data_IF_942570233118
#
_entry.id   IF_942570233118
#
_cell.length_a   1.000
_cell.length_b   1.000
_cell.length_c   1.000
_cell.angle_alpha   90.00
_cell.angle_beta   90.00
_cell.angle_gamma   90.00
#
_symmetry.space_group_name_H-M   'P 1'
#
loop_
_entity.id
_entity.type
_entity.pdbx_description
1 polymer ?
#
# COMPACT_ATOMS: atom_id res chain seq x y z
N UNK A 1 34.20 -1.58 -37.37
CA UNK A 1 34.02 -2.90 -36.38
C UNK A 1 33.19 -3.11 -35.26
N UNK A 2 33.23 -1.37 -34.45
CA UNK A 2 32.82 -1.30 -33.46
C UNK A 2 31.45 -0.86 -33.19
N UNK A 3 30.98 -0.27 -34.20
CA UNK A 3 29.21 -0.05 -34.17
C UNK A 3 28.55 -1.29 -34.20
N UNK A 4 29.18 -2.43 -35.51
CA UNK A 4 27.95 -3.06 -35.23
C UNK A 4 27.93 -4.69 -33.97
N UNK A 5 28.94 -3.90 -33.01
CA UNK A 5 28.98 -4.89 -32.07
C UNK A 5 27.90 -4.41 -30.91
N UNK A 6 28.10 -3.19 -30.46
CA UNK A 6 27.24 -2.29 -30.11
C UNK A 6 25.56 -2.08 -30.22
N UNK A 7 25.54 -2.11 -31.67
CA UNK A 7 23.74 -2.62 -32.39
C UNK A 7 23.36 -3.84 -32.23
N UNK A 8 24.02 -4.93 -32.17
CA UNK A 8 24.06 -6.09 -31.45
C UNK A 8 23.64 -6.48 -30.20
N UNK A 9 24.57 -6.00 -29.33
CA UNK A 9 24.28 -5.93 -27.72
C UNK A 9 23.12 -5.31 -27.35
N UNK A 10 22.88 -4.02 -27.56
CA UNK A 10 21.49 -3.58 -27.56
C UNK A 10 20.29 -4.11 -27.92
N UNK A 11 19.82 -4.73 -29.36
CA UNK A 11 18.98 -5.62 -29.63
C UNK A 11 19.35 -6.90 -29.15
N UNK A 12 20.15 -7.10 -28.82
CA UNK A 12 20.48 -8.51 -27.57
C UNK A 12 19.41 -7.97 -26.34
N UNK A 13 20.11 -7.02 -25.44
CA UNK A 13 19.15 -6.96 -24.21
C UNK A 13 17.52 -6.53 -24.37
N UNK A 14 17.47 -5.65 -25.41
CA UNK A 14 15.82 -5.68 -25.60
C UNK A 14 15.53 -7.19 -25.81
N UNK A 15 15.73 -7.79 -26.40
CA UNK A 15 14.75 -9.12 -26.90
C UNK A 15 14.77 -9.72 -26.13
N UNK A 16 15.74 -9.67 -24.21
CA UNK A 16 15.91 -10.61 -23.39
C UNK A 16 14.52 -9.84 -22.72
N UNK A 17 14.39 -8.25 -22.18
CA UNK A 17 13.65 -7.67 -21.49
C UNK A 17 12.12 -7.80 -22.00
N UNK A 18 11.91 -8.31 -23.24
CA UNK A 18 10.97 -8.47 -24.07
C UNK A 18 10.55 -9.70 -23.61
N UNK A 19 11.42 -11.20 -24.05
CA UNK A 19 10.87 -12.28 -23.48
C UNK A 19 10.26 -12.40 -22.32
N UNK A 20 11.31 -11.64 -21.57
CA UNK A 20 10.73 -11.76 -19.60
C UNK A 20 9.49 -10.75 -19.18
N UNK A 21 9.35 -10.14 -20.05
CA UNK A 21 7.94 -9.22 -20.00
C UNK A 21 7.07 -10.31 -20.56
N UNK A 22 7.14 -10.93 -21.49
CA UNK A 22 5.80 -11.92 -21.85
C UNK A 22 5.93 -13.44 -21.04
N UNK A 23 6.63 -13.70 -20.83
CA UNK A 23 6.78 -14.50 -19.84
C UNK A 23 5.91 -13.99 -18.66
N UNK A 24 6.36 -13.19 -17.86
CA UNK A 24 5.68 -12.82 -16.61
C UNK A 24 4.22 -12.08 -17.03
N UNK A 25 3.68 -11.54 -18.10
CA UNK A 25 2.81 -11.40 -18.55
C UNK A 25 1.68 -12.85 -18.41
N UNK A 26 2.13 -13.52 -19.30
CA UNK A 26 1.33 -15.39 -19.39
C UNK A 26 1.41 -15.83 -18.05
N UNK A 27 2.61 -15.78 -17.23
CA UNK A 27 2.46 -16.30 -15.56
C UNK A 27 1.31 -15.47 -14.95
N UNK A 28 0.85 -14.09 -15.49
CA UNK A 28 -0.01 -13.35 -14.63
C UNK A 28 -1.57 -13.46 -14.58
N UNK A 29 -1.77 -14.10 -15.96
CA UNK A 29 -2.63 -14.17 -16.65
C UNK A 29 -2.87 -15.58 -16.09
N UNK A 30 -2.31 -16.09 -16.38
CA UNK A 30 -2.51 -18.08 -15.75
C UNK A 30 -2.72 -17.83 -14.39
N UNK A 31 -2.60 -17.22 -13.40
CA UNK A 31 -2.62 -17.29 -11.90
C UNK A 31 -3.96 -16.45 -11.69
N UNK A 32 -4.19 -15.46 -12.57
CA UNK A 32 -5.52 -15.12 -12.51
C UNK A 32 -6.88 -16.18 -13.11
N UNK A 33 -6.69 -16.61 -14.43
CA UNK A 33 -7.83 -17.38 -14.35
C UNK A 33 -7.95 -18.12 -13.83
N UNK A 34 -7.09 -18.93 -13.20
CA UNK A 34 -6.68 -20.35 -12.26
C UNK A 34 -7.58 -19.67 -10.82
N UNK A 35 -7.41 -18.39 -10.32
CA UNK A 35 -8.31 -18.01 -8.95
C UNK A 35 -9.84 -18.09 -10.05
N UNK A 36 -9.76 -17.15 -10.87
CA UNK A 36 -11.10 -17.12 -11.13
C UNK A 36 -11.60 -18.10 -11.00
N UNK A 37 -11.25 -19.19 -12.07
CA UNK A 37 -12.08 -21.16 -11.74
C UNK A 37 -12.06 -21.45 -10.55
N UNK A 38 -11.10 -21.37 -9.90
CA UNK A 38 -11.26 -21.97 -8.05
C UNK A 38 -12.24 -21.34 -7.84
N UNK A 39 -12.46 -19.83 -7.64
CA UNK A 39 -13.55 -19.17 -6.83
C UNK A 39 -15.04 -19.50 -7.48
N UNK A 40 -15.18 -19.81 -9.01
CA UNK A 40 -16.45 -20.13 -9.51
C UNK A 40 -16.62 -21.66 -9.84
N UNK A 41 -15.73 -22.69 -9.42
CA UNK A 41 -15.58 -23.93 -9.39
C UNK A 41 -16.79 -24.35 -8.22
N UNK A 42 -17.68 -23.89 -7.80
CA UNK A 42 -18.85 -24.73 -7.21
C UNK A 42 -19.33 -25.74 -8.24
N UNK A 43 -19.34 -27.02 -8.20
CA UNK A 43 -19.98 -27.79 -8.11
C UNK A 43 -20.84 -28.01 -6.99
N UNK A 44 -21.80 -28.12 -6.73
CA UNK A 44 -22.27 -28.05 -5.42
C UNK A 44 -22.81 -29.51 -5.10
N UNK A 45 -22.80 -30.37 -5.76
CA UNK A 45 -22.68 -31.88 -5.73
C UNK A 45 -21.81 -32.62 -5.47
N UNK A 46 -20.62 -32.14 -5.95
CA UNK A 46 -18.87 -32.36 -5.58
C UNK A 46 -18.20 -31.88 -4.43
N UNK A 47 -18.54 -30.78 -3.82
CA UNK A 47 -17.94 -30.03 -3.26
C UNK A 47 -18.04 -29.49 -2.14
N UNK A 48 -19.42 -29.91 -1.42
CA UNK A 48 -19.83 -30.48 -0.18
C UNK A 48 -20.59 -31.44 0.10
N UNK A 49 -20.67 -31.66 1.82
CA UNK A 49 -21.99 -33.20 1.84
C UNK A 49 -22.14 -32.50 2.79
N UNK A 50 -23.59 -32.78 3.39
CA UNK A 50 -24.48 -32.49 4.41
C UNK A 50 -23.45 -33.45 5.58
N UNK A 51 -23.01 -33.02 6.62
CA UNK A 51 -22.70 -33.62 7.84
C UNK A 51 -23.58 -34.30 8.74
N UNK A 52 -24.57 -33.42 9.03
CA UNK A 52 -25.69 -33.92 9.68
C UNK A 52 -26.60 -32.11 9.83
N UNK A 53 -28.20 -32.70 10.76
CA UNK A 53 -28.95 -31.97 11.59
C UNK A 53 -28.34 -31.87 12.82
N UNK A 54 -28.14 -30.46 13.33
CA UNK A 54 -27.75 -30.06 15.23
C UNK A 54 -28.74 -29.10 15.12
N UNK A 55 -28.28 -29.29 16.89
CA UNK A 55 -29.56 -27.99 17.18
C UNK A 55 -28.08 -27.34 18.03
N UNK A 56 -28.31 -25.73 17.90
CA UNK A 56 -27.80 -24.77 18.03
C UNK A 56 -28.62 -23.65 19.19
N UNK A 57 -27.84 -23.57 20.31
CA UNK A 57 -28.63 -22.85 21.07
C UNK A 57 -27.90 -21.54 21.41
N UNK A 58 -28.74 -20.42 21.48
CA UNK A 58 -28.43 -18.85 21.69
C UNK A 58 -27.23 -18.87 22.73
N UNK A 59 -26.05 -18.19 22.55
CA UNK A 59 -24.97 -18.25 23.26
C UNK A 59 -24.89 -16.66 23.76
N UNK A 60 -25.23 -15.67 22.94
CA UNK A 60 -24.91 -14.35 23.35
C UNK A 60 -26.31 -13.60 23.42
N UNK A 61 -26.46 -12.66 24.97
CA UNK A 61 -26.97 -11.48 25.03
C UNK A 61 -26.58 -10.78 23.93
N UNK A 62 -27.25 -10.17 23.23
CA UNK A 62 -26.93 -8.99 22.36
C UNK A 62 -27.36 -8.04 23.62
N UNK A 63 -26.66 -6.40 23.92
CA UNK A 63 -27.17 -5.73 24.56
C UNK A 63 -28.16 -4.79 24.39
N UNK A 64 -29.03 -4.50 24.02
CA UNK A 64 -30.31 -4.17 23.78
C UNK A 64 -29.90 -2.53 23.33
N UNK A 65 -28.61 -2.00 23.74
CA UNK A 65 -28.38 -0.88 22.77
C UNK A 65 -27.63 -0.87 21.63
N UNK A 66 -27.28 -2.47 20.99
CA UNK A 66 -26.94 -2.38 20.04
C UNK A 66 -28.11 -2.71 18.87
N UNK A 67 -28.94 -2.80 18.85
CA UNK A 67 -29.62 -3.28 17.69
C UNK A 67 -31.63 -2.18 17.91
N UNK A 68 -31.15 -0.99 18.63
CA UNK A 68 -32.03 0.32 18.37
C UNK A 68 -32.68 0.60 17.45
N UNK A 69 -31.46 1.20 16.47
CA UNK A 69 -31.63 1.37 15.16
C UNK A 69 -31.51 0.52 13.96
N UNK A 70 -31.13 -1.07 14.40
CA UNK A 70 -30.86 -1.94 13.35
C UNK A 70 -32.01 -2.40 12.42
N UNK A 71 -32.38 -2.39 11.55
CA UNK A 71 -33.46 -3.41 10.61
C UNK A 71 -33.22 -4.85 10.67
N UNK A 72 -32.18 -5.11 10.61
CA UNK A 72 -31.69 -6.69 11.14
C UNK A 72 -30.65 -7.05 12.45
N UNK A 73 -31.05 -8.06 13.14
CA UNK A 73 -30.34 -8.12 14.26
C UNK A 73 -29.71 -9.41 14.21
N UNK A 74 -28.29 -9.93 13.84
CA UNK A 74 -27.59 -11.06 13.87
C UNK A 74 -27.27 -11.74 15.25
N UNK A 75 -28.08 -12.96 15.26
CA UNK A 75 -27.85 -13.88 16.76
C UNK A 75 -26.74 -14.86 16.55
N UNK A 76 -26.03 -14.93 16.93
CA UNK A 76 -25.47 -16.54 16.87
C UNK A 76 -25.55 -17.30 18.10
N UNK A 77 -25.77 -18.19 17.26
CA UNK A 77 -26.36 -19.83 18.25
C UNK A 77 -24.94 -20.55 17.66
N UNK A 78 -24.52 -21.97 19.14
CA UNK A 78 -23.42 -22.20 19.21
C UNK A 78 -23.88 -23.77 19.42
N UNK A 79 -23.37 -24.77 18.20
CA UNK A 79 -23.69 -26.54 18.51
C UNK A 79 -23.26 -26.93 20.15
N UNK A 80 -23.95 -27.99 20.22
CA UNK A 80 -23.74 -28.67 21.82
C UNK A 80 -21.98 -28.83 21.85
N UNK A 81 -21.71 -29.27 20.34
CA UNK A 81 -19.76 -29.51 21.01
C UNK A 81 -19.17 -28.14 21.12
N UNK A 82 -19.65 -26.91 20.90
CA UNK A 82 -19.09 -25.64 21.08
C UNK A 82 -17.52 -25.57 19.57
N UNK A 83 -18.20 -26.16 18.60
CA UNK A 83 -17.41 -26.34 17.44
C UNK A 83 -18.25 -25.37 16.59
N UNK A 84 -19.32 -25.14 16.03
CA UNK A 84 -19.94 -25.00 14.84
C UNK A 84 -20.61 -23.84 15.42
N UNK A 85 -20.66 -22.80 14.79
CA UNK A 85 -21.52 -21.45 15.14
C UNK A 85 -22.21 -21.15 13.97
N UNK A 86 -23.68 -20.88 14.37
CA UNK A 86 -24.59 -20.46 13.20
C UNK A 86 -25.35 -19.12 13.26
N UNK A 87 -25.12 -18.15 12.65
CA UNK A 87 -25.75 -16.57 12.88
C UNK A 87 -27.34 -17.34 12.00
N UNK A 88 -28.04 -16.42 12.63
CA UNK A 88 -29.51 -16.15 12.21
C UNK A 88 -29.98 -14.46 12.12
N UNK A 89 -30.79 -14.08 11.18
CA UNK A 89 -30.69 -12.75 11.11
C UNK A 89 -32.24 -13.09 11.43
N UNK A 90 -32.76 -12.03 12.59
CA UNK A 90 -34.01 -11.46 13.35
C UNK A 90 -34.26 -10.23 12.80
N UNK A 91 -35.46 -10.18 13.02
CA UNK A 91 -36.37 -8.49 13.10
C UNK A 91 -35.94 -7.98 14.52
N UNK A 92 -35.89 -6.90 14.51
CA UNK A 92 -35.81 -6.61 16.15
C UNK A 92 -37.10 -7.01 17.07
N UNK A 93 -38.55 -7.27 16.84
CA UNK A 93 -39.09 -7.61 16.95
C UNK A 93 -39.20 -9.33 17.53
N UNK A 94 -38.33 -9.99 16.66
CA UNK A 94 -38.23 -10.97 16.84
C UNK A 94 -37.01 -11.15 17.96
N UNK A 95 -35.98 -10.31 17.79
CA UNK A 95 -34.73 -10.57 18.52
C UNK A 95 -35.03 -10.13 20.09
N UNK A 96 -36.19 -9.59 20.17
CA UNK A 96 -36.46 -8.73 21.72
C UNK A 96 -37.31 -9.88 22.21
N UNK A 97 -37.86 -10.63 21.50
CA UNK A 97 -38.97 -11.83 22.05
C UNK A 97 -38.19 -13.13 22.29
N UNK A 98 -36.60 -13.26 21.69
CA UNK A 98 -36.11 -14.01 21.47
C UNK A 98 -35.53 -14.84 23.27
N UNK A 99 -35.64 -15.97 23.68
CA UNK A 99 -35.17 -16.38 25.26
C UNK A 99 -33.98 -16.56 24.94
N UNK A 100 -33.19 -16.11 26.15
CA UNK A 100 -32.02 -16.95 26.71
C UNK A 100 -31.71 -17.73 26.37
N UNK A 101 -30.66 -18.71 26.11
CA UNK A 101 -30.96 -20.40 25.33
C UNK A 101 -32.37 -20.80 24.80
N UNK A 102 -32.52 -19.72 23.64
CA UNK A 102 -33.34 -20.43 22.19
C UNK A 102 -32.54 -21.37 21.70
N UNK A 103 -33.32 -22.16 20.87
CA UNK A 103 -32.36 -23.49 20.33
C UNK A 103 -33.25 -23.07 19.07
N UNK A 104 -32.15 -23.28 18.00
CA UNK A 104 -32.50 -23.48 16.24
C UNK A 104 -32.05 -24.83 16.09
N UNK A 105 -32.66 -25.17 14.91
CA UNK A 105 -32.24 -26.47 14.92
C UNK A 105 -31.59 -25.82 12.84
N UNK A 106 -30.37 -26.32 12.97
CA UNK A 106 -29.55 -26.07 11.32
C UNK A 106 -29.03 -27.58 10.67
N UNK A 107 -28.57 -27.32 9.21
CA UNK A 107 -27.42 -27.66 8.80
C UNK A 107 -26.12 -27.49 8.72
N UNK A 108 -25.16 -28.48 8.96
CA UNK A 108 -23.75 -28.69 8.90
C UNK A 108 -23.44 -29.36 7.31
N UNK A 109 -22.89 -28.43 6.73
CA UNK A 109 -22.11 -29.13 5.70
C UNK A 109 -20.66 -28.52 5.63
N UNK A 110 -19.85 -30.10 5.28
CA UNK A 110 -18.55 -29.58 5.19
C UNK A 110 -18.23 -29.89 3.95
N UNK A 111 -17.26 -28.39 3.54
CA UNK A 111 -16.50 -27.99 2.19
C UNK A 111 -15.61 -28.90 2.05
N UNK A 112 -15.27 -28.34 1.19
CA UNK A 112 -14.01 -29.42 0.10
C UNK A 112 -12.65 -29.21 0.73
N UNK A 113 -12.82 -28.14 1.71
CA UNK A 113 -11.35 -28.23 2.57
C UNK A 113 -11.32 -28.30 4.23
N UNK A 114 -12.45 -29.26 4.46
CA UNK A 114 -12.68 -29.93 5.88
C UNK A 114 -13.63 -28.54 6.47
N UNK A 115 -14.05 -27.43 5.92
CA UNK A 115 -14.69 -26.54 6.49
C UNK A 115 -16.23 -26.59 6.51
N UNK A 116 -16.75 -26.60 8.07
CA UNK A 116 -17.93 -26.44 8.28
C UNK A 116 -18.67 -25.28 7.84
N UNK A 117 -19.98 -25.39 6.98
CA UNK A 117 -20.60 -24.31 7.32
C UNK A 117 -22.05 -24.65 7.43
N UNK A 118 -22.46 -23.91 8.62
CA UNK A 118 -24.51 -24.18 9.09
C UNK A 118 -25.11 -23.20 8.47
N UNK A 119 -26.16 -23.94 8.27
CA UNK A 119 -27.31 -22.88 7.86
C UNK A 119 -28.27 -23.19 8.49
N UNK A 120 -29.39 -22.68 8.62
CA UNK A 120 -30.71 -22.62 9.05
C UNK A 120 -31.53 -23.12 8.32
N UNK A 121 -32.84 -23.64 8.69
CA UNK A 121 -33.61 -24.34 7.63
C UNK A 121 -34.16 -23.89 6.58
N UNK A 122 -34.21 -22.53 6.51
CA UNK A 122 -34.23 -21.13 5.36
C UNK A 122 -33.56 -21.64 3.82
N UNK A 123 -32.13 -21.53 4.48
CA UNK A 123 -31.58 -22.17 3.50
C UNK A 123 -31.56 -22.12 1.93
N UNK A 124 -31.10 -21.75 1.09
CA UNK A 124 -31.47 -22.00 -0.42
C UNK A 124 -30.36 -22.55 -0.46
N UNK A 125 -30.41 -23.45 -1.99
CA UNK A 125 -29.22 -23.99 -2.83
C UNK A 125 -28.38 -22.45 -3.05
N UNK A 126 -29.20 -21.94 -3.41
CA UNK A 126 -28.01 -20.59 -3.63
C UNK A 126 -27.56 -19.60 -2.55
N UNK A 127 -28.01 -19.78 -1.27
CA UNK A 127 -27.54 -19.43 0.21
C UNK A 127 -25.96 -20.36 0.13
N UNK A 128 -26.15 -21.55 0.13
CA UNK A 128 -24.73 -22.42 0.34
C UNK A 128 -23.94 -21.95 -0.69
N UNK A 129 -24.41 -21.99 -2.08
CA UNK A 129 -23.73 -21.72 -3.22
C UNK A 129 -22.39 -20.76 -3.10
N UNK A 130 -23.35 -19.61 -2.60
CA UNK A 130 -22.72 -17.94 -1.84
C UNK A 130 -21.87 -18.21 -1.06
N UNK A 131 -21.64 -18.74 -0.12
CA UNK A 131 -20.88 -19.57 1.08
C UNK A 131 -19.79 -20.28 0.21
N UNK A 132 -19.91 -21.29 -0.58
CA UNK A 132 -18.91 -21.91 -0.61
C UNK A 132 -17.99 -21.03 -1.78
N UNK A 133 -18.44 -20.39 -2.44
CA UNK A 133 -17.77 -19.04 -3.08
C UNK A 133 -16.86 -18.56 -2.26
N UNK A 134 -17.58 -17.67 -1.07
CA UNK A 134 -16.73 -16.96 -0.68
C UNK A 134 -15.41 -18.07 0.24
N UNK A 135 -16.03 -19.14 0.67
CA UNK A 135 -14.50 -20.11 1.29
C UNK A 135 -13.66 -20.29 -0.06
N UNK A 136 -14.31 -20.43 -1.52
CA UNK A 136 -12.63 -20.64 -2.09
C UNK A 136 -12.45 -19.52 -2.55
N UNK A 137 -13.04 -18.54 -2.31
CA UNK A 137 -12.76 -16.99 -2.58
C UNK A 137 -10.96 -16.77 -1.80
N UNK A 138 -11.57 -17.22 -0.44
CA UNK A 138 -10.36 -17.18 0.79
C UNK A 138 -9.43 -18.14 0.51
N UNK A 139 -9.75 -19.37 0.00
CA UNK A 139 -8.84 -20.39 -0.62
C UNK A 139 -8.05 -20.09 -1.74
N UNK A 140 -8.47 -19.02 -2.73
CA UNK A 140 -7.98 -18.60 -3.64
C UNK A 140 -7.05 -17.34 -3.58
N UNK A 141 -7.09 -16.72 -2.48
CA UNK A 141 -6.46 -15.48 -2.10
C UNK A 141 -4.64 -15.57 -2.23
N UNK A 142 -4.41 -16.74 -1.92
CA UNK A 142 -3.10 -16.34 -2.04
C UNK A 142 -2.26 -17.01 -3.78
N UNK A 143 -3.68 -17.49 -4.96
CA UNK A 143 -3.62 -17.28 -6.08
C UNK A 143 -3.46 -15.56 -6.89
N UNK A 144 -4.61 -15.22 -6.11
CA UNK A 144 -4.64 -13.95 -6.76
C UNK A 144 -3.56 -12.95 -5.82
N UNK A 145 -3.31 -13.04 -4.90
CA UNK A 145 -1.49 -12.40 -4.37
C UNK A 145 -0.67 -12.73 -5.45
N UNK A 146 -0.43 -14.21 -5.87
CA UNK A 146 0.35 -14.26 -6.92
C UNK A 146 0.53 -13.43 -8.07
N UNK A 147 -0.86 -13.71 -8.99
CA UNK A 147 -1.15 -13.11 -9.70
C UNK A 147 -0.87 -11.32 -9.64
N UNK A 148 -0.98 -10.67 -8.77
CA UNK A 148 -0.86 -9.42 -8.26
C UNK A 148 0.60 -9.12 -8.61
N UNK A 149 1.48 -9.95 -7.52
CA UNK A 149 3.14 -9.71 -7.73
C UNK A 149 3.61 -9.80 -8.63
N UNK A 150 3.18 -10.68 -9.97
CA UNK A 150 3.68 -11.05 -11.09
C UNK A 150 3.46 -10.16 -11.89
N UNK A 151 1.71 -9.35 -11.86
CA UNK A 151 1.27 -7.96 -12.90
C UNK A 151 2.51 -7.00 -12.46
N UNK A 152 2.73 -6.92 -11.28
CA UNK A 152 3.58 -5.51 -10.53
C UNK A 152 5.05 -5.64 -11.51
N UNK A 153 5.58 -6.63 -11.35
CA UNK A 153 7.10 -7.47 -11.98
C UNK A 153 6.45 -7.07 -13.56
N UNK A 154 6.02 -7.23 -13.84
CA UNK A 154 5.22 -6.83 -15.68
C UNK A 154 5.25 -5.72 -15.81
N UNK A 155 4.09 -5.04 -15.29
CA UNK A 155 4.29 -3.30 -14.63
C UNK A 155 5.47 -2.54 -14.94
N UNK A 156 6.25 -2.81 -14.34
CA UNK A 156 7.91 -2.48 -14.31
C UNK A 156 8.65 -3.00 -15.53
N UNK A 157 8.68 -4.41 -16.10
CA UNK A 157 9.39 -4.55 -17.05
C UNK A 157 8.62 -4.09 -18.34
N UNK A 158 7.46 -3.51 -18.35
CA UNK A 158 7.07 -2.52 -19.26
C UNK A 158 7.11 -1.25 -19.91
N UNK A 159 7.68 -0.80 -18.36
CA UNK A 159 8.00 0.64 -18.38
C UNK A 159 9.47 0.63 -18.57
N UNK A 160 10.54 -0.39 -18.25
CA UNK A 160 11.87 -0.08 -18.10
C UNK A 160 11.81 -1.00 -20.25
N UNK A 161 10.81 -1.33 -20.31
CA UNK A 161 10.93 -1.15 -22.14
C UNK A 161 10.28 -0.44 -22.71
N UNK A 162 9.75 0.17 -22.34
CA UNK A 162 9.12 1.39 -23.42
C UNK A 162 10.14 2.80 -23.06
N UNK A 163 10.74 2.79 -21.78
CA UNK A 163 11.07 4.38 -21.45
C UNK A 163 12.82 4.02 -20.78
N UNK A 164 13.38 2.98 -20.84
CA UNK A 164 14.69 2.71 -20.91
C UNK A 164 16.07 2.90 -21.27
N UNK A 165 15.29 3.98 -22.62
CA UNK A 165 16.21 5.20 -22.71
C UNK A 165 16.36 5.88 -21.89
N UNK A 166 15.50 6.51 -21.14
CA UNK A 166 15.89 7.46 -20.30
C UNK A 166 16.19 7.19 -18.74
N UNK A 167 16.15 5.95 -18.97
CA UNK A 167 17.21 5.72 -17.50
C UNK A 167 19.03 4.62 -17.72
N UNK A 168 19.27 5.09 -16.62
CA UNK A 168 20.37 4.39 -16.95
C UNK A 168 20.37 2.79 -16.47
N UNK A 169 21.62 1.90 -17.27
CA UNK A 169 21.52 0.72 -16.72
C UNK A 169 21.34 0.13 -15.15
N UNK A 170 21.87 1.10 -14.59
CA UNK A 170 21.73 1.10 -12.58
C UNK A 170 20.90 0.99 -12.18
N UNK A 171 19.86 2.38 -12.83
CA UNK A 171 18.66 2.54 -12.20
C UNK A 171 17.58 2.12 -12.90
N UNK A 172 17.39 0.94 -14.00
CA UNK A 172 16.75 0.41 -14.60
C UNK A 172 16.82 -1.12 -13.43
N UNK A 173 17.84 -2.08 -13.30
CA UNK A 173 18.33 -2.58 -11.92
C UNK A 173 17.71 -2.68 -11.42
N UNK A 174 17.88 -1.48 -10.53
CA UNK A 174 17.12 -0.83 -9.14
C UNK A 174 15.89 -0.79 -8.72
N UNK A 175 15.23 0.14 -10.00
CA UNK A 175 13.75 -0.30 -9.89
C UNK A 175 13.62 -1.99 -10.57
N UNK A 176 13.66 -2.73 -10.99
CA UNK A 176 13.41 -4.05 -10.89
C UNK A 176 13.53 -4.94 -9.97
N UNK A 177 14.68 -4.82 -9.14
CA UNK A 177 15.15 -5.45 -8.19
C UNK A 177 14.29 -4.47 -6.95
N UNK A 178 13.71 -3.65 -6.78
CA UNK A 178 12.88 -2.98 -5.34
C UNK A 178 11.37 -3.87 -6.19
N UNK A 179 11.05 -4.02 -7.14
CA UNK A 179 9.40 -4.35 -7.72
C UNK A 179 9.79 -5.81 -7.54
N UNK A 180 10.70 -6.52 -7.53
CA UNK A 180 10.61 -8.17 -7.43
C UNK A 180 11.15 -8.36 -5.77
N UNK A 181 11.56 -7.41 -5.25
CA UNK A 181 11.62 -7.25 -3.69
C UNK A 181 10.06 -7.32 -3.32
N UNK A 182 9.18 -6.39 -3.88
CA UNK A 182 8.07 -6.07 -3.20
C UNK A 182 7.16 -7.25 -3.47
N UNK A 183 7.41 -7.37 -4.82
CA UNK A 183 6.13 -8.70 -5.16
C UNK A 183 6.46 -10.11 -4.20
N UNK A 184 7.77 -9.96 -3.95
CA UNK A 184 8.33 -11.25 -2.88
C UNK A 184 7.61 -11.15 -1.37
N UNK A 185 7.85 -10.13 -0.93
CA UNK A 185 7.63 -9.92 0.30
C UNK A 185 6.01 -9.81 0.32
N UNK A 186 4.95 -9.64 -0.26
CA UNK A 186 3.85 -9.47 -0.52
C UNK A 186 3.36 -10.48 -0.41
N UNK A 187 4.13 -11.30 -1.37
CA UNK A 187 3.47 -13.10 -1.20
C UNK A 187 3.75 -13.74 -0.14
N UNK A 188 5.50 -13.45 0.46
CA UNK A 188 5.72 -14.31 1.63
C UNK A 188 4.72 -13.48 3.19
N UNK A 189 4.40 -12.74 3.26
CA UNK A 189 3.12 -12.10 4.35
C UNK A 189 2.77 -10.87 3.71
N UNK A 190 1.24 -11.89 3.18
CA UNK A 190 -0.05 -11.56 2.90
C UNK A 190 -1.00 -10.66 3.73
N UNK A 191 -1.12 -9.34 3.26
CA UNK A 191 -1.77 -8.65 4.20
C UNK A 191 -3.33 -9.39 4.66
N UNK A 192 -3.92 -9.17 6.18
CA UNK A 192 -5.03 -9.63 6.69
C UNK A 192 -6.12 -8.33 6.21
N UNK A 193 -7.48 -8.78 6.14
CA UNK A 193 -8.58 -7.66 5.95
C UNK A 193 -8.07 -6.76 7.57
N UNK A 194 -8.59 -5.28 7.33
CA UNK A 194 -8.38 -4.47 8.06
C UNK A 194 -9.66 -3.42 7.86
N UNK A 195 -10.24 -2.89 8.97
CA UNK A 195 -11.55 -2.20 8.95
C UNK A 195 -12.42 -2.81 7.91
N UNK A 196 -13.11 -3.65 7.77
CA UNK A 196 -13.68 -4.31 6.46
C UNK A 196 -13.32 -4.41 4.87
N UNK A 197 -11.78 -3.98 5.32
CA UNK A 197 -11.41 -3.97 3.62
C UNK A 197 -10.36 -5.30 3.39
N UNK A 198 -11.01 -6.16 2.38
CA UNK A 198 -10.17 -7.56 2.01
C UNK A 198 -8.36 -7.27 1.93
N UNK A 199 -7.81 -7.79 2.44
CA UNK A 199 -6.16 -7.90 2.50
C UNK A 199 -5.68 -7.54 1.20
N UNK A 200 -6.48 -8.72 -0.03
CA UNK A 200 -6.00 -8.26 -1.13
C UNK A 200 -5.82 -7.22 -1.84
N UNK A 201 -7.49 -6.21 -1.68
CA UNK A 201 -7.36 -5.11 -1.83
C UNK A 201 -5.83 -4.13 -1.04
N UNK A 202 -5.77 -4.01 0.19
CA UNK A 202 -4.95 -3.35 1.05
C UNK A 202 -3.14 -4.10 0.29
N UNK A 203 -3.47 -5.36 -0.33
CA UNK A 203 -1.87 -5.46 -1.13
C UNK A 203 -1.90 -4.60 -1.92
N UNK A 204 -3.33 -4.84 -3.34
CA UNK A 204 -2.88 -4.40 -4.19
C UNK A 204 -2.68 -2.48 -4.10
N UNK A 205 -3.18 -1.81 -2.88
CA UNK A 205 -3.17 -0.73 -2.99
C UNK A 205 -1.39 -0.50 -2.50
N UNK A 206 -0.96 -1.48 -1.54
CA UNK A 206 0.79 -1.42 -1.14
C UNK A 206 1.70 -1.05 -2.39
N UNK A 207 0.99 -1.88 -3.40
CA UNK A 207 2.02 -2.90 -4.60
C UNK A 207 1.56 -1.44 -5.30
N UNK A 208 0.73 -0.69 -5.75
CA UNK A 208 0.58 0.20 -6.49
C UNK A 208 1.10 1.41 -6.27
N UNK A 209 1.21 1.53 -4.71
CA UNK A 209 2.00 2.48 -3.90
C UNK A 209 3.01 2.58 -4.20
N UNK A 210 3.65 1.68 -3.88
CA UNK A 210 5.20 1.25 -4.24
C UNK A 210 5.97 1.37 -5.33
N UNK A 211 5.38 1.02 -6.30
CA UNK A 211 5.12 1.34 -7.62
C UNK A 211 5.66 2.78 -8.36
N UNK A 212 4.32 3.45 -7.75
CA UNK A 212 4.03 5.06 -8.09
C UNK A 212 5.71 5.66 -7.59
N UNK A 213 5.77 5.48 -6.29
CA UNK A 213 6.47 6.42 -5.64
C UNK A 213 8.32 5.93 -5.84
N UNK A 214 8.44 4.20 -6.24
CA UNK A 214 9.96 4.14 -6.42
C UNK A 214 9.93 4.92 -8.37
N UNK A 215 9.01 4.93 -9.28
CA UNK A 215 9.27 6.03 -10.04
C UNK A 215 8.97 7.29 -10.16
N UNK A 216 8.38 7.54 -8.75
CA UNK A 216 8.27 9.13 -8.78
C UNK A 216 9.82 9.60 -8.48
N UNK A 217 10.44 8.50 -7.32
CA UNK A 217 11.55 8.82 -7.05
C UNK A 217 13.05 9.07 -8.13
N UNK A 218 12.41 7.98 -9.10
CA UNK A 218 14.03 8.22 -10.27
C UNK A 218 13.79 9.40 -10.97
N UNK A 219 12.44 9.75 -11.08
CA UNK A 219 11.95 10.81 -11.79
C UNK A 219 12.90 12.59 -11.37
N UNK A 220 12.33 12.27 -9.70
CA UNK A 220 13.42 13.44 -8.76
C UNK A 220 14.48 13.37 -9.09
N UNK A 221 15.21 12.25 -8.88
CA UNK A 221 16.75 12.14 -9.08
C UNK A 221 17.43 12.54 -10.75
N UNK A 222 16.55 12.54 -11.51
CA UNK A 222 16.85 12.85 -12.83
C UNK A 222 16.57 14.38 -13.01
N UNK A 223 16.35 15.11 -11.78
CA UNK A 223 15.65 16.51 -11.79
C UNK A 223 14.57 16.66 -13.23
N UNK A 224 13.65 15.83 -13.27
CA UNK A 224 12.26 15.19 -14.24
C UNK A 224 11.33 16.36 -13.78
N UNK A 225 10.87 17.11 -14.25
CA UNK A 225 9.06 17.97 -13.70
C UNK A 225 8.26 16.70 -13.93
N UNK A 226 8.60 15.69 -14.90
CA UNK A 226 7.29 14.85 -14.64
C UNK A 226 6.68 13.82 -13.48
N UNK A 227 7.88 13.63 -12.78
CA UNK A 227 7.77 13.54 -11.09
C UNK A 227 6.52 14.17 -10.56
N UNK A 228 6.18 15.12 -10.43
CA UNK A 228 5.07 16.02 -9.93
C UNK A 228 3.58 15.18 -10.76
N UNK A 229 3.31 14.59 -12.07
CA UNK A 229 2.78 13.89 -12.37
C UNK A 229 2.09 12.57 -11.90
N UNK A 230 3.57 11.98 -11.50
CA UNK A 230 3.22 10.66 -11.40
C UNK A 230 3.10 10.95 -9.25
N UNK A 231 3.57 11.75 -9.13
CA UNK A 231 3.38 12.36 -7.50
C UNK A 231 1.57 12.54 -6.96
N UNK A 232 1.01 12.50 -8.31
CA UNK A 232 -0.49 13.25 -7.89
C UNK A 232 -0.95 11.60 -7.27
N UNK A 233 -0.87 10.71 -8.61
CA UNK A 233 -1.06 9.19 -8.35
C UNK A 233 -0.45 8.65 -7.03
N UNK A 234 0.66 8.82 -6.38
CA UNK A 234 1.59 8.41 -5.31
C UNK A 234 0.52 9.39 -4.00
N UNK A 235 -0.28 10.15 -4.20
CA UNK A 235 -0.46 10.63 -3.27
C UNK A 235 -1.91 10.40 -3.23
N UNK A 236 -2.92 10.20 -4.05
CA UNK A 236 -3.98 9.44 -4.20
C UNK A 236 -4.04 8.17 -3.41
N UNK A 237 -2.75 7.46 -3.73
CA UNK A 237 -2.43 5.71 -3.28
C UNK A 237 -2.56 6.30 -1.60
N UNK A 238 -1.70 7.30 -1.59
CA UNK A 238 -1.19 7.25 0.17
C UNK A 238 -2.87 7.67 0.94
N UNK A 239 -3.44 8.57 0.40
CA UNK A 239 -4.69 8.61 0.66
C UNK A 239 -5.62 7.76 1.04
N UNK A 240 -5.58 6.57 0.00
CA UNK A 240 -6.33 5.40 0.15
C UNK A 240 -6.21 4.29 0.99
N UNK A 241 -4.69 4.59 1.30
CA UNK A 241 -4.04 3.07 2.38
C UNK A 241 -4.20 4.86 3.61
N UNK A 242 -4.08 5.24 3.97
CA UNK A 242 -4.58 5.97 5.54
C UNK A 242 -5.75 6.19 5.54
N UNK A 243 -7.17 6.06 4.97
CA UNK A 243 -7.90 5.81 5.25
C UNK A 243 -8.53 4.97 5.59
N UNK A 244 -8.01 3.60 4.45
CA UNK A 244 -8.08 1.72 4.96
C UNK A 244 -8.02 1.80 5.94
N UNK A 245 -6.52 2.33 6.77
CA UNK A 245 -6.06 1.46 7.98
C UNK A 245 -6.54 2.63 9.09
N UNK A 246 -6.87 3.76 8.67
CA UNK A 246 -7.44 4.48 9.43
C UNK A 246 -6.16 4.99 10.83
N UNK A 247 -4.83 5.23 10.52
CA UNK A 247 -4.01 4.77 11.15
C UNK A 247 -2.58 6.02 11.20
N UNK A 248 -3.13 7.00 10.25
CA UNK A 248 -1.81 7.88 10.20
C UNK A 248 -2.85 9.22 9.62
N UNK A 249 -3.05 10.20 10.48
CA UNK A 249 -4.02 11.52 10.22
C UNK A 249 -3.62 12.50 9.82
N UNK A 250 -1.96 12.56 10.61
CA UNK A 250 -1.20 13.72 10.15
C UNK A 250 -0.45 13.65 8.87
N UNK A 251 -0.42 12.58 8.41
CA UNK A 251 -0.16 12.31 6.60
C UNK A 251 -1.30 12.63 6.09
N UNK A 252 -2.17 11.62 6.40
CA UNK A 252 -3.77 12.12 5.48
C UNK A 252 -3.46 13.63 5.27
N UNK A 253 -3.80 14.58 6.19
CA UNK A 253 -3.79 15.43 6.86
C UNK A 253 -2.90 16.69 5.81
N UNK A 254 -1.89 16.07 5.80
CA UNK A 254 -0.63 16.71 4.95
C UNK A 254 -0.79 16.22 3.94
N UNK A 255 -0.88 15.12 2.97
CA UNK A 255 -0.94 15.18 1.93
C UNK A 255 -2.23 15.45 0.59
N UNK A 256 -3.40 15.49 1.78
CA UNK A 256 -4.55 16.47 0.75
C UNK A 256 -4.25 17.85 1.57
N UNK A 257 -3.65 18.93 2.01
CA UNK A 257 -3.79 19.90 2.07
C UNK A 257 -2.27 20.55 1.70
N UNK A 258 -1.49 19.89 1.86
CA UNK A 258 0.46 20.43 1.11
C UNK A 258 0.28 19.70 0.02
N UNK A 259 0.48 18.14 0.02
CA UNK A 259 1.15 17.74 -0.86
C UNK A 259 0.75 17.92 -2.44
N UNK A 260 -0.98 17.77 -2.84
CA UNK A 260 -1.18 17.86 -3.49
C UNK A 260 -1.53 19.16 -4.36
N UNK A 261 -1.49 20.12 -3.81
CA UNK A 261 -1.18 22.03 -3.97
C UNK A 261 0.31 21.82 -4.54
N UNK A 262 0.67 21.30 -3.65
CA UNK A 262 2.24 21.44 -3.65
C UNK A 262 3.02 21.02 -5.03
N UNK A 263 2.56 19.65 -5.26
CA UNK A 263 3.13 18.76 -6.69
C UNK A 263 2.39 20.25 -7.82
N UNK A 264 1.39 20.51 -7.41
CA UNK A 264 1.11 21.74 -9.09
C UNK A 264 1.52 22.78 -9.22
N UNK A 265 2.23 23.19 -7.54
CA UNK A 265 3.66 24.79 -7.98
C UNK A 265 4.44 24.58 -8.32
N UNK A 266 4.65 22.99 -7.72
CA UNK A 266 6.20 22.54 -8.14
C UNK A 266 6.52 21.99 -9.66
N UNK A 267 5.68 21.24 -10.20
CA UNK A 267 5.23 21.50 -11.64
C UNK A 267 5.95 22.83 -12.38
N UNK A 268 5.20 23.70 -12.07
CA UNK A 268 4.68 24.97 -12.09
C UNK A 268 5.73 25.70 -11.99
N UNK A 269 6.74 25.18 -11.01
CA UNK A 269 8.25 26.08 -10.89
C UNK A 269 8.94 25.34 -11.38
N UNK A 270 9.73 24.47 -11.67
CA UNK A 270 10.58 23.68 -11.75
C UNK A 270 10.24 23.75 -13.46
N UNK A 271 9.12 23.90 -14.12
CA UNK A 271 9.25 24.43 -16.12
C UNK A 271 9.38 26.05 -15.86
N UNK A 272 9.14 26.76 -14.85
CA UNK A 272 10.27 28.11 -15.15
C UNK A 272 11.34 28.12 -14.97
N UNK A 273 12.31 27.24 -14.37
CA UNK A 273 13.83 27.70 -13.96
C UNK A 273 14.32 26.09 -14.34
N UNK A 274 14.48 25.83 -15.68
CA UNK A 274 15.08 24.52 -16.20
C UNK A 274 16.58 25.08 -16.45
N UNK A 275 17.36 23.80 -16.34
CA UNK A 275 18.67 24.30 -16.68
C UNK A 275 19.13 25.04 -17.93
N UNK A 276 20.31 25.76 -17.53
CA UNK A 276 21.17 26.41 -18.83
C UNK A 276 22.01 25.63 -19.93
N UNK A 277 21.86 24.11 -19.41
CA UNK A 277 22.83 22.95 -20.38
C UNK A 277 21.99 22.30 -20.75
N UNK A 278 21.12 21.66 -19.84
CA UNK A 278 19.72 20.79 -20.24
C UNK A 278 18.56 21.37 -19.91
N UNK A 279 17.82 21.61 -20.99
CA UNK A 279 16.66 22.77 -20.48
C UNK A 279 15.38 21.49 -19.90
N UNK A 280 15.67 20.35 -19.81
CA UNK A 280 14.79 19.70 -18.91
C UNK A 280 14.98 19.25 -17.84
N UNK A 281 16.09 19.97 -17.23
CA UNK A 281 16.43 19.58 -15.92
C UNK A 281 16.09 21.19 -15.34
N UNK A 282 15.94 21.41 -13.73
CA UNK A 282 16.04 22.32 -12.95
C UNK A 282 17.34 22.88 -12.28
N UNK A 283 17.25 23.99 -11.81
CA UNK A 283 18.86 24.37 -11.20
C UNK A 283 18.59 24.21 -9.45
N UNK A 284 19.71 23.70 -9.14
CA UNK A 284 19.64 23.13 -7.70
C UNK A 284 20.40 24.43 -6.86
N UNK A 285 19.45 24.46 -5.45
CA UNK A 285 20.26 25.18 -4.70
C UNK A 285 20.88 24.68 -3.21
N UNK A 286 21.25 25.57 -2.30
CA UNK A 286 21.45 24.57 -1.16
C UNK A 286 20.93 26.21 0.23
N UNK A 287 20.52 25.08 1.41
CA UNK A 287 20.11 25.99 2.81
C UNK A 287 21.64 27.16 3.30
N UNK A 288 20.95 27.60 4.33
CA UNK A 288 21.88 28.29 5.05
C UNK A 288 21.96 27.76 5.98
N UNK A 289 23.73 28.01 7.07
CA UNK A 289 22.83 26.88 8.43
C UNK A 289 22.01 27.28 9.35
N UNK A 290 21.98 28.77 9.42
CA UNK A 290 20.72 29.58 10.20
C UNK A 290 19.49 28.63 9.93
N UNK A 291 19.09 28.77 8.96
CA UNK A 291 18.04 28.49 7.97
C UNK A 291 17.77 26.93 8.75
N UNK A 292 18.72 25.85 8.58
CA UNK A 292 18.52 24.16 8.82
C UNK A 292 18.26 24.63 10.92
N UNK A 293 18.71 25.07 11.69
CA UNK A 293 18.68 25.29 13.04
C UNK A 293 17.05 25.42 13.03
N UNK A 294 16.53 26.69 12.21
CA UNK A 294 15.11 26.99 12.64
C UNK A 294 14.14 26.05 12.17
N UNK A 295 14.69 24.97 11.10
CA UNK A 295 13.47 24.56 10.52
C UNK A 295 13.37 23.15 11.35
N UNK A 296 14.52 22.28 12.06
CA UNK A 296 14.45 21.46 13.22
C UNK A 296 13.99 21.80 14.20
N UNK A 297 13.74 23.22 14.94
CA UNK A 297 13.13 23.94 15.63
C UNK A 297 11.43 23.51 15.50
N UNK A 298 11.21 23.90 14.54
CA UNK A 298 9.82 23.67 13.62
C UNK A 298 8.93 22.70 13.57
N UNK A 299 9.96 21.44 13.05
CA UNK A 299 9.94 19.97 13.39
C UNK A 299 9.66 19.68 14.28
N UNK A 300 10.06 20.31 16.06
CA UNK A 300 10.11 19.35 17.04
C UNK A 300 8.91 20.23 17.35
N UNK A 301 8.51 21.41 17.49
CA UNK A 301 7.06 21.77 17.77
C UNK A 301 6.03 21.48 17.33
N UNK A 302 6.34 21.32 15.58
CA UNK A 302 4.85 19.92 15.07
C UNK A 302 4.89 19.10 15.82
N UNK A 303 5.91 18.29 15.72
CA UNK A 303 5.90 16.71 16.27
C UNK A 303 5.19 16.71 17.88
N UNK A 304 5.45 17.61 18.41
CA UNK A 304 4.60 17.66 20.22
C UNK A 304 3.76 18.28 20.03
N UNK A 305 3.23 19.29 19.08
CA UNK A 305 1.75 19.95 19.22
C UNK A 305 0.88 19.20 18.49
N UNK A 306 0.92 17.99 17.32
CA UNK A 306 0.21 17.48 16.40
C UNK A 306 0.32 16.37 17.40
N UNK A 307 1.62 15.46 17.14
CA UNK A 307 1.36 14.27 18.14
C UNK A 307 0.41 14.28 19.53
N UNK A 308 0.54 15.22 20.38
CA UNK A 308 -0.49 15.43 21.11
C UNK A 308 -1.87 15.23 20.99
N UNK A 309 -1.98 16.52 19.75
CA UNK A 309 -3.36 16.77 19.26
C UNK A 309 -4.29 15.09 18.80
N UNK A 310 -3.05 14.56 18.28
CA UNK A 310 -3.21 13.25 17.49
C UNK A 310 -3.68 11.90 18.81
N UNK A 311 -3.13 12.06 19.48
CA UNK A 311 -3.60 11.38 20.77
C UNK A 311 -4.71 11.70 21.57
N UNK A 312 -5.26 12.58 21.41
CA UNK A 312 -6.72 13.02 21.79
C UNK A 312 -8.07 12.79 21.07
N UNK A 313 -7.49 12.15 19.93
CA UNK A 313 -8.19 11.80 18.47
C UNK A 313 -8.96 10.34 18.80
N UNK A 314 -9.79 10.06 19.40
CA UNK A 314 -10.16 8.83 19.94
C UNK A 314 -10.98 7.98 18.16
N UNK A 315 -10.41 7.45 17.52
CA UNK A 315 -10.66 6.31 16.91
C UNK A 315 -10.76 4.57 17.13
N UNK A 316 -11.49 4.11 17.07
CA UNK A 316 -11.50 2.75 17.15
C UNK A 316 -10.86 2.47 15.33
N UNK A 317 -9.87 1.50 15.67
CA UNK A 317 -9.06 1.16 14.65
C UNK A 317 -8.49 -0.33 14.91
N UNK A 318 -8.95 -1.34 14.36
CA UNK A 318 -8.69 -2.77 14.20
C UNK A 318 -7.11 -3.12 14.07
N UNK A 319 -6.15 -2.23 13.08
CA UNK A 319 -4.93 -1.85 13.35
C UNK A 319 -4.04 -2.10 14.67
N UNK A 320 -4.74 -1.21 15.79
CA UNK A 320 -4.27 -0.78 17.03
C UNK A 320 -4.21 -2.47 17.82
N UNK A 321 -5.60 -3.43 17.44
CA UNK A 321 -5.66 -4.35 18.44
C UNK A 321 -5.54 -3.92 19.90
N UNK A 322 -6.15 -2.89 20.25
CA UNK A 322 -6.27 -2.37 21.69
C UNK A 322 -5.10 -1.80 22.48
N UNK A 323 -3.96 -1.37 21.51
CA UNK A 323 -2.90 -1.29 22.47
C UNK A 323 -2.15 0.46 22.37
N UNK A 324 -2.82 1.08 23.65
CA UNK A 324 -2.73 2.44 23.56
C UNK A 324 -1.23 2.85 23.69
N UNK A 325 -0.58 2.17 23.54
CA UNK A 325 1.10 2.10 23.27
C UNK A 325 1.39 2.13 22.50
N UNK A 326 0.99 1.54 21.73
CA UNK A 326 1.40 1.16 19.92
C UNK A 326 0.82 2.61 19.49
N UNK A 327 -0.71 3.05 19.89
CA UNK A 327 -0.95 4.13 19.17
C UNK A 327 -0.91 5.24 19.70
N UNK A 328 -0.15 5.74 21.12
CA UNK A 328 0.71 6.69 21.47
C UNK A 328 2.08 6.76 20.25
N UNK A 329 2.83 5.80 20.02
CA UNK A 329 3.64 5.75 19.28
C UNK A 329 4.05 5.92 18.24
N UNK A 330 3.02 5.76 17.51
CA UNK A 330 2.69 5.69 15.94
C UNK A 330 1.51 7.51 15.66
N UNK A 331 0.80 7.66 16.64
CA UNK A 331 0.90 9.10 16.54
C UNK A 331 2.00 10.34 16.67
N UNK A 332 3.03 10.14 17.57
CA UNK A 332 4.12 10.79 17.39
C UNK A 332 4.86 10.94 16.16
N UNK A 333 5.56 9.09 15.90
CA UNK A 333 6.15 9.32 14.64
C UNK A 333 5.17 9.74 13.33
N UNK A 334 4.20 9.92 13.38
CA UNK A 334 2.83 10.40 11.91
C UNK A 334 3.18 11.39 12.00
N UNK A 335 3.39 12.23 12.87
CA UNK A 335 3.37 13.71 13.12
C UNK A 335 4.88 14.34 13.16
N UNK A 336 5.45 13.78 13.46
CA UNK A 336 7.17 13.33 12.70
C UNK A 336 7.59 13.23 11.65
N UNK A 337 7.02 12.44 11.00
CA UNK A 337 7.24 11.99 9.49
C UNK A 337 6.67 12.96 8.40
N UNK A 338 5.28 13.62 8.97
CA UNK A 338 4.26 14.31 8.83
C UNK A 338 5.10 15.92 8.63
N UNK A 339 5.74 16.27 9.42
CA UNK A 339 7.05 17.64 9.81
C UNK A 339 7.99 17.84 8.71
N UNK A 340 8.58 16.28 8.95
CA UNK A 340 9.88 16.01 8.26
C UNK A 340 9.51 16.01 6.30
N UNK A 341 8.22 15.78 6.31
CA UNK A 341 7.87 15.46 4.97
C UNK A 341 7.45 17.20 4.28
N UNK A 342 6.50 17.67 5.32
CA UNK A 342 6.22 19.11 4.91
C UNK A 342 7.57 19.88 4.23
N UNK A 343 8.74 20.04 5.39
CA UNK A 343 9.87 20.25 4.94
C UNK A 343 10.15 19.82 3.89
N UNK A 344 9.96 19.03 3.34
CA UNK A 344 11.31 18.08 2.02
C UNK A 344 10.15 18.40 1.14
N UNK A 345 9.18 18.57 0.74
CA UNK A 345 8.03 19.47 0.08
C UNK A 345 8.16 20.50 -0.46
N UNK A 346 8.85 21.52 0.71
CA UNK A 346 9.07 22.92 0.30
C UNK A 346 10.76 22.91 0.30
N UNK A 347 11.36 21.95 0.29
CA UNK A 347 12.67 21.92 -0.46
C UNK A 347 12.97 21.29 -1.48
N UNK A 348 12.13 20.46 -2.12
CA UNK A 348 11.89 20.28 -4.15
C UNK A 348 10.86 21.32 -4.49
N UNK A 349 9.80 22.07 -3.73
CA UNK A 349 10.09 23.22 -4.26
C UNK A 349 10.77 24.07 -4.78
N UNK A 350 11.93 24.59 -3.59
CA UNK A 350 12.89 25.28 -3.78
C UNK A 350 13.87 25.16 -4.60
N UNK A 351 13.57 23.54 -4.84
CA UNK A 351 14.86 22.84 -5.51
C UNK A 351 16.31 22.79 -5.31
N UNK A 352 16.11 22.36 -3.48
CA UNK A 352 17.08 22.72 -2.77
C UNK A 352 17.73 21.16 -2.32
N UNK A 353 18.98 20.89 -2.47
CA UNK A 353 19.47 19.69 -2.45
C UNK A 353 19.09 18.43 -0.89
N UNK A 354 19.09 19.78 0.54
CA UNK A 354 18.76 19.45 1.41
C UNK A 354 17.50 18.55 1.69
N UNK A 355 17.18 18.26 0.17
CA UNK A 355 15.43 17.10 0.30
C UNK A 355 16.23 15.86 0.36
N UNK A 356 16.83 15.92 -0.03
CA UNK A 356 17.79 14.15 0.18
C UNK A 356 17.97 13.77 1.32
N UNK A 357 18.06 14.69 2.21
CA UNK A 357 18.67 13.98 4.09
C UNK A 357 17.13 14.14 4.47
N UNK A 358 16.17 15.52 4.18
CA UNK A 358 14.65 15.07 4.94
C UNK A 358 14.01 14.11 4.46
N UNK A 359 14.43 13.63 3.17
CA UNK A 359 13.34 11.91 2.71
C UNK A 359 14.34 11.07 3.27
N UNK A 360 16.00 10.85 3.68
CA UNK A 360 16.47 10.16 4.50
C UNK A 360 15.55 9.61 5.50
N UNK A 361 15.76 10.80 6.59
CA UNK A 361 15.23 11.20 7.89
C UNK A 361 13.68 10.28 7.56
N UNK A 362 12.85 10.97 6.48
CA UNK A 362 11.40 10.56 6.62
C UNK A 362 11.63 9.07 6.10
N UNK A 363 12.33 8.73 5.45
CA UNK A 363 12.09 7.33 5.26
C UNK A 363 12.63 6.42 6.33
N UNK A 364 13.63 6.94 7.30
CA UNK A 364 13.73 6.14 8.72
C UNK A 364 12.44 5.84 9.46
N UNK A 365 12.08 7.32 9.66
CA UNK A 365 10.55 7.48 10.36
C UNK A 365 9.53 6.34 9.96
N UNK A 366 9.00 6.48 8.94
CA UNK A 366 8.31 5.75 8.49
C UNK A 366 8.60 4.01 8.24
N UNK A 367 10.15 3.76 8.14
CA UNK A 367 9.96 2.82 8.40
C UNK A 367 10.29 2.15 9.39
N UNK A 368 10.60 2.86 10.46
CA UNK A 368 10.21 2.14 12.42
C UNK A 368 8.81 2.14 12.36
N UNK A 369 7.50 2.98 11.54
CA UNK A 369 5.98 2.67 11.72
C UNK A 369 5.79 1.68 11.09
N UNK A 370 6.16 1.37 10.02
CA UNK A 370 5.68 0.04 8.94
C UNK A 370 6.44 -1.06 9.47
N UNK A 371 7.41 -1.26 10.39
CA UNK A 371 7.99 -2.69 11.08
C UNK A 371 7.16 -3.01 12.08
N UNK A 372 6.88 -1.93 13.40
CA UNK A 372 5.70 -2.52 14.62
C UNK A 372 4.73 -2.14 14.32
N UNK A 373 3.97 -1.90 12.73
CA UNK A 373 2.53 -2.13 11.94
C UNK A 373 2.47 -3.21 11.52
N UNK A 374 3.59 -3.88 11.09
CA UNK A 374 3.86 -5.12 10.26
C UNK A 374 3.25 -5.03 8.67
N UNK A 375 3.71 -3.48 8.21
CA UNK A 375 3.61 -3.49 6.63
C UNK A 375 4.85 -3.77 6.36
N UNK A 376 5.19 -4.29 6.05
CA UNK A 376 6.28 -5.17 5.07
C UNK A 376 6.75 -5.14 3.92
N UNK A 377 4.79 -4.68 3.21
CA UNK A 377 4.98 -4.43 1.33
C UNK A 377 5.98 -2.74 1.72
N UNK A 378 5.20 -1.80 2.12
CA UNK A 378 5.63 -0.97 2.16
C UNK A 378 6.94 -0.11 3.11
N UNK A 379 7.47 -1.52 4.10
CA UNK A 379 9.17 -1.33 4.23
C UNK A 379 9.96 -1.66 3.23
N UNK A 380 9.57 -2.23 1.85
CA UNK A 380 10.46 -2.18 0.84
C UNK A 380 10.44 -1.07 0.42
N UNK A 381 9.59 -0.28 0.10
CA UNK A 381 9.38 0.93 -0.27
C UNK A 381 10.37 2.17 0.42
N UNK A 382 10.54 1.93 1.53
CA UNK A 382 11.29 2.50 2.38
C UNK A 382 12.78 2.12 2.59
N UNK A 383 13.27 1.20 2.24
CA UNK A 383 14.61 0.41 1.65
C UNK A 383 14.97 0.97 -0.11
N UNK A 384 14.14 1.35 -0.46
CA UNK A 384 13.94 1.97 -1.83
C UNK A 384 14.28 3.54 -1.72
N UNK A 385 13.65 3.97 -1.19
CA UNK A 385 13.85 5.84 -0.58
C UNK A 385 15.19 5.47 -0.11
N UNK A 386 15.82 4.74 0.86
CA UNK A 386 17.33 4.86 1.53
C UNK A 386 18.70 5.23 0.07
N UNK A 387 17.88 3.74 -0.47
CA UNK A 387 18.84 3.64 -1.49
C UNK A 387 18.64 4.91 -2.84
N UNK A 388 17.82 5.39 -2.82
CA UNK A 388 18.03 6.14 -3.65
C UNK A 388 18.24 7.51 -3.37
N UNK A 389 17.80 7.88 -2.25
CA UNK A 389 18.46 9.32 -1.62
C UNK A 389 19.65 9.06 -1.92
N UNK A 390 20.54 7.89 -1.07
CA UNK A 390 22.00 8.20 -1.78
C UNK A 390 22.44 8.54 -2.61
N UNK A 391 21.91 7.88 -3.69
CA UNK A 391 22.49 8.28 -5.51
C UNK A 391 21.93 9.39 -5.85
N UNK A 392 20.45 10.20 -5.75
CA UNK A 392 20.21 11.74 -5.78
C UNK A 392 21.01 12.36 -5.31
N UNK A 393 21.37 12.20 -3.64
CA UNK A 393 22.51 13.32 -2.88
C UNK A 393 23.59 13.46 -3.56
N UNK A 394 24.64 12.43 -3.78
CA UNK A 394 25.39 11.88 -4.81
C UNK A 394 25.44 12.77 -6.30
N UNK A 395 24.48 12.79 -6.76
CA UNK A 395 24.19 12.74 -8.52
C UNK A 395 24.25 14.76 -8.52
N UNK A 396 23.34 15.02 -7.69
CA UNK A 396 22.99 16.75 -7.13
C UNK A 396 23.91 17.07 -6.79
N UNK A 397 24.86 16.82 -5.87
CA UNK A 397 26.10 17.35 -5.69
C UNK A 397 27.55 17.41 -6.51
N UNK A 398 27.34 16.21 -6.92
CA UNK A 398 28.37 16.41 -8.26
C UNK A 398 28.02 17.34 -9.32
N UNK A 399 26.83 17.47 -9.57
CA UNK A 399 26.33 18.79 -10.62
C UNK A 399 26.76 20.22 -9.56
N UNK A 400 26.04 20.38 -8.38
CA UNK A 400 26.12 21.19 -8.02
C UNK A 400 27.56 21.95 -7.99
N UNK A 401 28.61 20.78 -8.17
CA UNK A 401 30.19 21.19 -7.77
C UNK A 401 30.81 21.44 -9.56
N UNK A 402 30.23 21.13 -10.32
CA UNK A 402 30.38 21.01 -11.52
C UNK A 402 29.96 22.22 -12.28
N UNK A 403 28.76 22.74 -12.32
CA UNK A 403 28.28 23.99 -12.45
C UNK A 403 29.16 25.24 -11.72
N UNK A 404 29.70 25.58 -10.37
CA UNK A 404 30.34 25.75 -9.86
C UNK A 404 31.63 26.25 -10.63
N UNK A 405 32.45 24.91 -11.27
CA UNK A 405 33.34 25.30 -11.52
C UNK A 405 33.40 26.09 -13.38
N UNK A 406 32.38 25.58 -13.56
CA UNK A 406 32.35 25.83 -15.21
C UNK A 406 32.24 27.30 -15.11
N UNK A 407 31.18 27.87 -14.13
CA UNK A 407 30.94 29.40 -13.70
C UNK A 407 32.10 30.10 -13.12
N UNK A 408 33.13 29.52 -12.60
CA UNK A 408 34.54 29.95 -12.40
C UNK A 408 35.49 30.46 -13.04
N UNK A 409 35.62 29.51 -14.39
CA UNK A 409 36.17 29.13 -15.32
C UNK A 409 35.58 30.29 -16.69
N UNK A 410 34.22 30.61 -16.67
CA UNK A 410 33.42 31.47 -17.15
C UNK A 410 33.88 32.98 -16.62
N UNK A 411 34.38 33.27 -15.73
CA UNK A 411 34.73 34.13 -15.07
C UNK A 411 36.61 34.72 -15.04
N UNK A 412 37.03 33.57 -15.39
CA UNK A 412 38.78 34.10 -16.18
C UNK A 412 39.03 34.22 -17.25
#
# INVERSE_FOLDING_TARGET
MNGNKSARTVKAVRTVKTVFLIVTAVAAIFYTVKGIVQVNNVDAAKDYYLKGEAVFTRVTQALEEEYEDETVCPVEFMSADGVHTLTVNYTYEEWEALPTGAEVTGYIYTAHNDVDLCFDHEATAGDIKAALKDVNADNASAVFGTAMALSLICIALAVITVFGRMFTAYEQIWFISIMILAAVISIAFPEEDCNGVNGLVIMALYLADTFLNILCELLISKQSKWNFIVSVFVELTEIAICIVLADRFATLASTLFFWLPCDIISFINWHKHPDKVEEELTEVRTLKGWQEVAIIAGIVVWTVGVGWLLTTINVDSDFFKNNDALRIAVCYLDACASAVGIVNGVFILLRLREQWIAWYICALLEAVINIISGQFVLLVLKVGYITNTTYGYIKWTKYIKQNARTKNEALK
#
